data_IF_909077732421
#
_entry.id   IF_909077732421
#
_cell.length_a   1.000
_cell.length_b   1.000
_cell.length_c   1.000
_cell.angle_alpha   90.00
_cell.angle_beta   90.00
_cell.angle_gamma   90.00
#
_symmetry.space_group_name_H-M   'P 1'
#
loop_
_entity.id
_entity.type
_entity.pdbx_description
1 polymer ?
#
# COMPACT_ATOMS: atom_id res chain seq x y z
N UNK A 1 3.02 -2.49 -3.96
CA UNK A 1 3.27 -3.76 -4.49
C UNK A 1 4.80 -4.15 -5.39
N UNK A 2 4.67 -3.01 -6.48
CA UNK A 2 5.89 -2.95 -7.26
C UNK A 2 7.18 -2.64 -6.72
N UNK A 3 7.08 -1.34 -5.53
CA UNK A 3 7.94 -1.08 -4.71
C UNK A 3 8.29 -2.41 -3.59
N UNK A 4 7.24 -2.93 -2.81
CA UNK A 4 7.89 -4.26 -2.39
C UNK A 4 8.58 -5.35 -3.15
N UNK A 5 8.38 -5.66 -4.37
CA UNK A 5 8.64 -6.22 -5.08
C UNK A 5 10.11 -6.44 -5.64
N UNK A 6 10.50 -5.03 -5.79
CA UNK A 6 11.72 -4.61 -6.15
C UNK A 6 12.61 -4.73 -4.77
N UNK A 7 12.31 -4.30 -3.70
CA UNK A 7 12.93 -4.16 -2.53
C UNK A 7 13.14 -5.77 -2.03
N UNK A 8 12.20 -6.70 -2.14
CA UNK A 8 12.57 -8.13 -2.49
C UNK A 8 13.71 -8.77 -2.91
N UNK A 9 13.64 -8.37 -4.30
CA UNK A 9 14.62 -8.63 -5.35
C UNK A 9 16.23 -8.10 -4.80
N UNK A 10 15.97 -6.94 -4.29
CA UNK A 10 17.39 -6.35 -3.88
C UNK A 10 17.73 -7.00 -2.23
N UNK A 11 17.14 -8.36 -1.70
CA UNK A 11 17.71 -9.18 -0.64
C UNK A 11 17.23 -7.92 0.55
N UNK A 12 15.81 -7.03 0.67
CA UNK A 12 15.69 -6.41 2.02
C UNK A 12 14.48 -7.51 2.64
N UNK A 13 14.70 -7.36 4.22
CA UNK A 13 13.50 -7.92 4.62
C UNK A 13 12.21 -6.77 4.25
N UNK A 14 11.42 -7.41 3.83
CA UNK A 14 10.38 -6.31 3.23
C UNK A 14 8.91 -6.29 3.91
N UNK A 15 7.97 -6.13 4.56
CA UNK A 15 6.71 -6.18 5.07
C UNK A 15 5.69 -5.30 3.89
N UNK A 16 5.07 -6.16 3.91
CA UNK A 16 4.03 -4.89 2.49
C UNK A 16 2.37 -5.07 3.34
N UNK A 17 2.47 -3.99 3.83
CA UNK A 17 0.72 -3.81 4.67
C UNK A 17 0.29 -2.94 3.48
N UNK A 18 -0.95 -3.28 3.38
CA UNK A 18 -2.62 -3.09 2.45
C UNK A 18 -3.41 -3.12 3.38
N UNK A 19 -4.07 -2.42 3.38
CA UNK A 19 -5.33 -1.81 4.22
C UNK A 19 -6.36 -2.66 3.76
N UNK A 20 -6.70 -3.27 2.35
CA UNK A 20 -7.95 -3.83 1.87
C UNK A 20 -7.72 -5.12 1.75
N UNK A 21 -8.47 -5.97 1.44
CA UNK A 21 -8.25 -7.61 1.84
C UNK A 21 -7.78 -8.06 0.41
N UNK A 22 -7.81 -7.27 -0.26
CA UNK A 22 -7.19 -8.14 -2.06
C UNK A 22 -6.63 -6.82 -2.57
N UNK A 23 -5.81 -6.64 -3.22
CA UNK A 23 -5.25 -6.06 -4.38
C UNK A 23 -6.57 -5.75 -5.65
N UNK A 24 -7.26 -4.91 -5.95
CA UNK A 24 -8.13 -4.47 -7.02
C UNK A 24 -7.39 -3.64 -7.81
N UNK A 25 -7.85 -4.10 -9.09
CA UNK A 25 -7.36 -3.46 -10.65
C UNK A 25 -6.60 -3.38 -10.62
N UNK A 26 -5.22 -4.37 -9.90
CA UNK A 26 -3.70 -4.55 -10.80
C UNK A 26 -3.58 -5.49 -11.56
N UNK A 27 -2.79 -5.09 -12.20
CA UNK A 27 -2.22 -6.29 -13.37
C UNK A 27 -1.67 -7.70 -13.40
N UNK A 28 -2.29 -8.67 -13.82
CA UNK A 28 -2.04 -10.17 -13.63
C UNK A 28 -1.14 -10.95 -12.95
N UNK A 29 0.29 -9.81 -14.08
CA UNK A 29 1.42 -10.36 -13.99
C UNK A 29 2.21 -10.05 -12.63
N UNK A 30 1.59 -8.70 -12.16
CA UNK A 30 2.01 -8.10 -10.88
C UNK A 30 1.55 -9.11 -9.62
N UNK A 31 0.18 -9.43 -9.93
CA UNK A 31 -0.17 -10.13 -9.15
C UNK A 31 0.34 -11.81 -8.59
N UNK A 32 0.70 -12.63 -9.90
CA UNK A 32 1.34 -13.70 -10.18
C UNK A 32 2.35 -13.21 -9.22
N UNK A 33 3.75 -12.35 -9.59
CA UNK A 33 5.00 -12.25 -8.77
C UNK A 33 5.02 -12.18 -7.33
N UNK A 34 3.85 -11.05 -6.90
CA UNK A 34 3.44 -10.94 -5.71
C UNK A 34 2.75 -12.15 -4.57
N UNK A 35 2.34 -13.22 -5.32
CA UNK A 35 2.23 -14.65 -5.12
C UNK A 35 3.30 -15.69 -5.22
N UNK A 36 4.11 -15.77 -6.11
CA UNK A 36 5.08 -16.23 -5.79
C UNK A 36 6.27 -15.58 -4.79
N UNK A 37 6.45 -14.54 -4.53
CA UNK A 37 7.18 -13.81 -3.72
C UNK A 37 6.99 -13.90 -2.72
N UNK A 38 5.75 -14.23 -1.85
CA UNK A 38 4.88 -14.44 -0.65
C UNK A 38 4.99 -15.69 -0.30
N UNK A 39 4.99 -16.86 -1.66
CA UNK A 39 4.90 -18.21 -1.41
C UNK A 39 6.40 -18.76 -0.94
N UNK A 40 7.81 -17.91 -1.56
CA UNK A 40 8.80 -18.35 -1.13
C UNK A 40 9.51 -17.43 -0.27
N UNK A 41 8.47 -17.03 0.62
CA UNK A 41 8.75 -15.67 1.72
C UNK A 41 9.78 -14.96 1.70
N UNK A 42 10.26 -14.29 0.91
CA UNK A 42 10.92 -13.33 -0.13
C UNK A 42 10.20 -11.88 0.78
N UNK A 43 8.89 -12.07 0.42
CA UNK A 43 8.58 -10.72 1.59
C UNK A 43 7.36 -11.35 1.97
N UNK A 44 6.58 -10.44 3.17
CA UNK A 44 5.23 -10.51 3.98
C UNK A 44 4.75 -9.99 3.76
N UNK A 45 3.23 -10.37 3.31
CA UNK A 45 2.11 -9.47 2.89
C UNK A 45 1.20 -9.75 3.99
N UNK A 46 0.46 -8.31 4.16
CA UNK A 46 0.18 -7.68 5.47
C UNK A 46 -1.64 -7.25 4.42
N UNK A 47 -2.44 -8.09 4.47
CA UNK A 47 -3.86 -7.50 4.35
C UNK A 47 -4.72 -6.82 5.52
N UNK A 48 -5.87 -6.10 5.25
CA UNK A 48 -7.01 -6.35 6.26
C UNK A 48 -5.63 -5.09 7.28
N UNK A 49 -4.61 -4.39 6.84
CA UNK A 49 -3.53 -3.63 7.81
C UNK A 49 -3.66 -2.30 7.91
N UNK A 50 -3.54 -1.75 9.02
CA UNK A 50 -3.25 -0.02 9.20
C UNK A 50 -2.29 0.24 9.65
N UNK A 51 -1.11 1.24 9.33
CA UNK A 51 -0.16 1.97 10.43
C UNK A 51 -1.00 2.72 11.09
N UNK A 52 -0.65 2.19 12.05
CA UNK A 52 -0.43 2.98 13.55
C UNK A 52 0.24 4.49 13.64
N UNK A 53 1.52 4.21 13.81
CA UNK A 53 2.32 4.60 14.09
C UNK A 53 3.87 3.92 13.38
N UNK A 54 4.73 5.39 13.17
CA UNK A 54 6.21 5.44 12.58
C UNK A 54 7.31 5.79 13.28
N UNK A 55 8.03 4.81 13.99
CA UNK A 55 8.78 5.36 14.94
C UNK A 55 10.58 5.15 14.07
N UNK A 56 11.32 5.60 14.73
CA UNK A 56 13.18 5.60 14.34
C UNK A 56 13.67 4.15 14.12
N UNK A 57 12.77 3.41 15.10
CA UNK A 57 13.38 1.79 14.62
C UNK A 57 12.50 0.72 14.35
N UNK A 58 11.06 1.12 14.61
CA UNK A 58 9.58 0.15 14.21
C UNK A 58 8.75 0.85 13.98
N UNK A 59 7.50 0.04 13.39
CA UNK A 59 6.62 0.57 13.02
C UNK A 59 5.37 -0.45 13.82
N UNK A 60 4.53 0.47 14.36
CA UNK A 60 3.52 -0.24 14.90
C UNK A 60 2.32 -0.04 13.86
N UNK A 61 1.39 -1.52 13.47
CA UNK A 61 0.44 -2.03 12.80
C UNK A 61 -1.05 -2.61 13.55
N UNK A 62 -1.83 -2.21 13.20
CA UNK A 62 -2.88 -3.30 13.39
C UNK A 62 -3.14 -3.80 12.14
N UNK A 63 -3.69 -5.56 12.51
CA UNK A 63 -4.36 -5.96 11.55
C UNK A 63 -5.70 -7.00 11.73
N UNK A 64 -7.24 -6.36 11.96
CA UNK A 64 -8.06 -7.15 12.34
C UNK A 64 -8.23 -6.70 13.64
N UNK A 65 -7.88 -5.45 14.10
CA UNK A 65 -7.68 -4.69 15.13
C UNK A 65 -6.66 -4.91 16.52
N UNK A 66 -5.82 -6.37 15.94
CA UNK A 66 -4.71 -6.34 16.84
C UNK A 66 -3.59 -5.89 16.67
N UNK A 67 -3.00 -5.75 17.16
CA UNK A 67 -1.63 -4.21 17.35
C UNK A 67 -0.24 -5.31 17.27
N UNK A 68 0.48 -4.98 16.37
CA UNK A 68 1.93 -5.58 16.27
C UNK A 68 2.98 -4.60 16.03
N UNK A 69 4.06 -4.91 16.52
CA UNK A 69 5.51 -4.24 16.14
C UNK A 69 6.20 -4.70 15.48
N UNK A 70 6.45 -3.83 14.85
CA UNK A 70 7.39 -4.72 13.34
C UNK A 70 8.89 -3.94 13.68
N UNK A 71 10.08 -4.33 14.03
CA UNK A 71 11.28 -3.78 13.47
C UNK A 71 11.47 -3.36 12.31
N UNK A 72 11.75 -2.11 11.96
CA UNK A 72 11.98 -1.26 10.68
C UNK A 72 12.55 -0.60 10.21
N UNK A 73 13.85 -0.10 9.62
CA UNK A 73 14.67 0.91 9.00
C UNK A 73 13.83 1.88 8.07
N UNK A 74 13.40 1.58 6.97
CA UNK A 74 12.79 2.44 6.36
C UNK A 74 11.18 2.18 5.90
N UNK A 75 10.39 3.28 6.09
CA UNK A 75 9.37 3.09 5.48
C UNK A 75 9.27 3.94 4.29
N UNK A 76 8.22 2.96 2.95
CA UNK A 76 8.21 3.91 1.57
C UNK A 76 6.68 3.43 1.51
N UNK A 77 5.94 4.62 1.80
CA UNK A 77 4.63 5.24 1.43
C UNK A 77 4.03 5.21 0.31
N UNK A 78 3.54 3.54 -0.50
CA UNK A 78 3.08 4.20 -1.94
C UNK A 78 1.33 4.40 -1.69
N UNK A 79 0.62 5.06 -1.17
CA UNK A 79 -0.79 4.87 -1.20
C UNK A 79 -1.37 5.95 -1.96
N UNK A 80 -0.94 6.78 -2.77
CA UNK A 80 -0.92 7.36 -4.48
C UNK A 80 -1.59 8.77 -3.46
N UNK A 81 -1.80 9.72 -4.65
CA UNK A 81 -1.59 11.02 -4.28
C UNK A 81 -3.23 11.70 -4.26
N UNK A 82 -3.78 12.69 -3.16
CA UNK A 82 -5.05 13.22 -3.23
C UNK A 82 -5.55 14.21 -4.56
N UNK A 83 -6.23 13.80 -5.26
CA UNK A 83 -6.34 14.59 -6.26
C UNK A 83 -6.55 16.48 -5.89
N UNK A 84 -5.53 17.25 -6.53
CA UNK A 84 -5.96 18.51 -6.27
C UNK A 84 -6.99 19.08 -6.30
N UNK A 85 -8.37 19.17 -5.75
CA UNK A 85 -9.61 19.59 -6.87
C UNK A 85 -9.57 21.18 -6.10
N UNK A 86 -9.17 21.39 -5.15
CA UNK A 86 -9.37 22.34 -4.31
C UNK A 86 -8.57 23.50 -5.05
N UNK A 87 -7.58 22.99 -5.54
CA UNK A 87 -6.61 23.98 -6.37
C UNK A 87 -7.24 24.21 -7.62
N UNK A 88 -7.83 23.23 -8.48
CA UNK A 88 -8.06 23.06 -9.73
C UNK A 88 -9.73 24.39 -9.57
N UNK A 89 -10.25 24.33 -8.74
CA UNK A 89 -11.31 25.58 -8.66
C UNK A 89 -10.92 26.38 -8.22
N UNK A 90 -10.10 26.72 -7.50
CA UNK A 90 -9.34 28.28 -7.22
C UNK A 90 -9.13 28.90 -8.39
N UNK A 91 -8.36 27.77 -9.76
CA UNK A 91 -8.17 28.65 -10.81
C UNK A 91 -9.66 28.57 -11.38
N UNK A 92 -10.76 28.50 -11.56
CA UNK A 92 -11.66 28.62 -12.54
C UNK A 92 -12.40 26.93 -13.09
N UNK A 93 -11.15 25.93 -12.74
CA UNK A 93 -12.09 24.85 -13.62
C UNK A 93 -13.42 24.12 -12.71
N UNK A 94 -14.23 23.87 -13.18
CA UNK A 94 -15.50 23.35 -13.24
C UNK A 94 -15.50 21.63 -13.21
N UNK A 95 -16.03 21.03 -12.15
CA UNK A 95 -16.28 19.96 -12.11
C UNK A 95 -17.97 19.24 -11.92
N UNK A 96 -17.95 18.20 -13.03
CA UNK A 96 -19.18 17.21 -13.00
C UNK A 96 -18.97 16.27 -12.40
N UNK A 97 -19.68 15.62 -11.43
CA UNK A 97 -19.95 14.54 -10.69
C UNK A 97 -20.96 13.40 -11.21
N UNK A 98 -20.28 12.48 -11.99
CA UNK A 98 -20.88 11.71 -12.72
C UNK A 98 -21.85 10.37 -12.61
N UNK A 99 -22.86 10.12 -11.73
CA UNK A 99 -23.33 9.16 -10.80
C UNK A 99 -23.64 8.24 -12.15
N UNK A 100 -23.30 7.01 -12.27
CA UNK A 100 -23.78 6.31 -13.47
C UNK A 100 -25.16 6.37 -14.09
N UNK A 101 -25.26 6.91 -14.78
CA UNK A 101 -27.21 6.45 -15.12
C UNK A 101 -26.97 5.73 -16.30
N UNK A 102 -27.62 4.11 -16.12
CA UNK A 102 -27.72 3.08 -17.17
C UNK A 102 -27.87 3.17 -18.53
#
# INVERSE_FOLDING_TARGET
>A
MEAALACAAAAARVTLSYRGEAFNRVKRKNRERLDTAVAAQQLTLQTRSEVVEIFPGHVQLTNDGAAQTIPNDFVIVCAGGVLPIDLLRSVGIRFETKFGAA
#
